data_IF_814490382235
#
_entry.id   IF_814490382235
#
_cell.length_a   1.000
_cell.length_b   1.000
_cell.length_c   1.000
_cell.angle_alpha   90.00
_cell.angle_beta   90.00
_cell.angle_gamma   90.00
#
_symmetry.space_group_name_H-M   'P 1'
#
loop_
_entity.id
_entity.type
_entity.pdbx_description
1 polymer ?
#
# COMPACT_ATOMS: atom_id res chain seq x y z
N UNK A 1 -15.75 -40.46 -23.22
CA UNK A 1 -14.97 -40.04 -22.11
C UNK A 1 -14.90 -38.43 -21.97
N UNK A 2 -16.31 -38.23 -20.46
CA UNK A 2 -16.47 -36.71 -20.15
C UNK A 2 -15.47 -36.32 -19.12
N UNK A 3 -14.54 -35.56 -18.93
CA UNK A 3 -14.91 -34.20 -17.94
C UNK A 3 -13.89 -33.12 -18.02
N UNK A 4 -14.29 -32.26 -18.33
CA UNK A 4 -14.06 -31.08 -18.35
C UNK A 4 -13.01 -30.40 -17.28
N UNK A 5 -11.92 -30.20 -17.67
CA UNK A 5 -10.96 -28.93 -17.16
C UNK A 5 -11.36 -27.54 -17.15
N UNK A 6 -12.64 -27.56 -16.33
CA UNK A 6 -12.93 -26.06 -15.75
C UNK A 6 -12.06 -25.65 -14.83
N UNK A 7 -10.65 -24.89 -15.00
CA UNK A 7 -10.28 -24.90 -13.60
C UNK A 7 -10.57 -24.13 -13.29
N UNK A 8 -11.76 -23.62 -12.33
CA UNK A 8 -12.17 -22.70 -11.43
C UNK A 8 -11.02 -21.94 -10.63
N UNK A 9 -10.05 -21.19 -11.26
CA UNK A 9 -8.99 -20.21 -10.47
C UNK A 9 -10.11 -19.20 -9.69
N UNK A 10 -10.40 -20.19 -8.73
CA UNK A 10 -10.65 -19.60 -7.55
C UNK A 10 -9.82 -18.40 -6.89
N UNK A 11 -10.34 -17.14 -7.62
CA UNK A 11 -9.66 -16.08 -6.34
C UNK A 11 -10.77 -15.89 -5.86
N UNK A 12 -10.88 -16.59 -4.59
CA UNK A 12 -11.57 -16.20 -3.58
C UNK A 12 -10.99 -15.17 -2.14
N UNK A 13 -11.04 -13.92 -2.54
CA UNK A 13 -10.73 -13.19 -1.25
C UNK A 13 -9.51 -12.93 -0.86
N UNK A 14 -8.58 -13.21 -0.85
CA UNK A 14 -7.51 -12.06 -0.69
C UNK A 14 -8.29 -10.70 -0.60
N UNK A 15 -8.33 -9.97 -0.02
CA UNK A 15 -8.21 -8.50 0.34
C UNK A 15 -7.61 -7.86 -0.58
N UNK A 16 -7.07 -7.47 -1.73
CA UNK A 16 -6.04 -7.37 -2.35
C UNK A 16 -5.15 -6.35 -2.08
N UNK A 17 -4.58 -6.47 -1.43
CA UNK A 17 -4.12 -5.25 -1.10
C UNK A 17 -3.09 -4.14 -1.64
N UNK A 18 -3.94 -2.93 -1.84
CA UNK A 18 -3.56 -2.02 -2.75
C UNK A 18 -1.71 -1.81 -3.47
N UNK A 19 -1.79 -2.16 -4.15
CA UNK A 19 0.09 -1.65 -4.74
C UNK A 19 0.17 -0.66 -4.46
N UNK A 20 1.47 -0.18 -4.55
CA UNK A 20 2.13 1.56 -4.29
C UNK A 20 1.62 2.41 -5.71
N UNK A 21 1.28 1.35 -6.69
CA UNK A 21 1.16 2.30 -7.98
C UNK A 21 -0.25 2.63 -7.75
N UNK A 22 -1.06 1.59 -7.80
CA UNK A 22 -3.00 1.90 -7.45
C UNK A 22 -2.82 3.02 -6.53
N UNK A 23 -2.37 3.02 -4.91
CA UNK A 23 -2.22 4.12 -3.97
C UNK A 23 -2.23 5.38 -4.80
N UNK A 24 -0.90 5.56 -5.90
CA UNK A 24 -0.50 6.59 -6.33
C UNK A 24 -1.55 7.09 -7.59
N UNK A 25 -2.19 6.28 -8.13
CA UNK A 25 -3.15 6.63 -9.37
C UNK A 25 -4.48 7.09 -8.28
N UNK A 26 -5.03 6.54 -7.38
CA UNK A 26 -5.79 6.61 -6.47
C UNK A 26 -5.69 7.82 -5.61
N UNK A 27 -4.41 8.83 -5.82
CA UNK A 27 -4.07 10.39 -5.21
C UNK A 27 -3.91 9.62 -3.85
N UNK A 28 -3.97 8.46 -3.20
CA UNK A 28 -3.92 8.13 -1.79
C UNK A 28 -2.30 8.11 -1.34
N UNK A 29 -1.29 7.98 -1.88
CA UNK A 29 -0.23 8.51 -1.45
C UNK A 29 0.48 9.79 -2.75
N UNK A 30 1.53 10.34 -2.16
CA UNK A 30 2.01 11.50 -3.02
C UNK A 30 3.10 10.75 -3.80
N UNK A 31 3.66 11.22 -4.51
CA UNK A 31 4.96 10.89 -5.67
C UNK A 31 6.15 10.71 -4.90
N UNK A 32 6.59 11.68 -3.67
CA UNK A 32 7.65 11.31 -2.96
C UNK A 32 7.37 10.13 -2.22
N UNK A 33 6.15 9.71 -1.45
CA UNK A 33 6.12 8.71 -1.16
C UNK A 33 6.02 7.35 -1.81
N UNK A 34 5.28 7.42 -3.03
CA UNK A 34 5.51 5.94 -4.03
C UNK A 34 7.30 6.16 -3.73
N UNK A 35 8.04 6.74 -4.92
CA UNK A 35 9.03 5.99 -4.92
C UNK A 35 9.93 5.84 -3.70
N UNK A 36 9.85 6.45 -2.64
CA UNK A 36 10.49 5.91 -1.13
C UNK A 36 9.68 4.32 -1.18
N UNK A 37 8.46 4.54 -0.78
CA UNK A 37 8.19 2.66 -0.81
C UNK A 37 8.85 1.80 -2.04
N UNK A 38 8.69 2.28 -3.34
CA UNK A 38 9.12 1.32 -4.24
C UNK A 38 10.91 0.97 -3.78
N UNK A 39 11.87 1.84 -3.52
CA UNK A 39 13.13 2.14 -2.99
C UNK A 39 13.25 1.32 -2.26
N UNK A 40 12.27 1.16 -0.95
CA UNK A 40 12.93 0.47 0.65
C UNK A 40 12.10 -0.78 -0.07
N UNK A 41 11.45 -1.66 -0.92
CA UNK A 41 10.49 -2.52 -1.33
C UNK A 41 9.19 -2.67 -0.06
N UNK A 42 8.68 -2.02 -0.14
CA UNK A 42 7.44 -1.67 1.11
C UNK A 42 6.07 -2.11 0.21
N UNK A 43 5.55 -3.09 0.00
CA UNK A 43 4.55 -3.51 -0.69
C UNK A 43 3.31 -3.98 -0.06
N UNK A 44 3.91 -4.47 1.32
CA UNK A 44 2.38 -4.70 2.35
C UNK A 44 1.95 -2.77 3.26
N UNK A 45 0.44 -2.70 3.60
CA UNK A 45 0.33 -1.75 3.81
C UNK A 45 0.63 -1.88 5.52
N UNK A 46 1.86 -2.52 6.03
CA UNK A 46 2.11 -2.62 7.50
C UNK A 46 3.52 -2.39 7.09
N UNK A 47 4.43 -2.25 5.79
CA UNK A 47 5.87 -2.31 5.52
C UNK A 47 5.64 -0.54 5.38
N UNK A 48 4.36 -0.30 4.40
CA UNK A 48 4.58 0.92 3.88
C UNK A 48 4.08 1.89 5.05
N UNK A 49 3.58 2.24 5.89
CA UNK A 49 3.49 2.63 7.37
C UNK A 49 4.69 2.49 8.07
N UNK A 50 5.79 1.73 8.21
CA UNK A 50 6.89 1.25 8.84
C UNK A 50 7.83 2.74 7.93
N UNK A 51 8.17 2.39 6.93
CA UNK A 51 9.16 3.06 6.26
C UNK A 51 8.39 4.36 6.19
N UNK A 52 6.79 5.12 5.91
CA UNK A 52 6.51 6.25 5.99
C UNK A 52 7.02 6.81 7.29
N UNK A 53 6.67 6.35 8.76
CA UNK A 53 7.15 6.99 9.89
C UNK A 53 8.75 6.68 10.11
N UNK A 54 9.33 5.64 9.77
CA UNK A 54 11.11 5.95 9.56
C UNK A 54 11.64 7.11 8.71
N UNK A 55 11.18 7.51 7.94
CA UNK A 55 11.40 8.57 6.27
C UNK A 55 10.70 9.79 7.19
N UNK A 56 9.77 10.02 7.58
CA UNK A 56 9.23 11.01 8.59
C UNK A 56 10.32 11.64 9.69
N UNK A 57 10.75 10.47 10.66
CA UNK A 57 11.39 10.55 11.90
C UNK A 57 13.00 11.29 11.21
N UNK A 58 13.44 10.65 10.10
CA UNK A 58 14.50 11.33 9.05
C UNK A 58 14.34 12.22 8.36
N UNK A 59 13.15 12.63 8.32
CA UNK A 59 12.59 14.45 7.59
C UNK A 59 13.23 14.15 6.19
N UNK A 60 12.98 12.49 5.35
CA UNK A 60 13.25 12.41 3.95
C UNK A 60 11.87 12.57 3.25
N UNK A 61 10.96 13.22 3.88
CA UNK A 61 9.35 13.34 3.43
C UNK A 61 8.78 14.65 3.91
N UNK A 62 8.28 15.47 3.33
CA UNK A 62 7.53 16.17 3.80
C UNK A 62 6.39 15.93 4.86
N UNK A 63 6.39 17.47 5.70
CA UNK A 63 5.43 16.71 6.85
C UNK A 63 4.24 16.71 6.41
N UNK A 64 3.35 17.33 5.17
CA UNK A 64 2.28 17.24 4.52
C UNK A 64 1.98 15.64 4.50
N UNK A 65 3.07 14.69 4.00
CA UNK A 65 3.28 13.20 3.10
C UNK A 65 2.87 12.64 4.96
N UNK A 66 3.25 13.02 6.50
CA UNK A 66 3.96 12.32 7.51
C UNK A 66 2.66 12.28 8.44
N UNK A 67 1.05 12.61 7.72
CA UNK A 67 0.00 12.57 8.08
C UNK A 67 -0.50 11.03 8.18
N UNK A 68 -0.07 10.21 7.29
CA UNK A 68 -1.16 8.90 7.15
C UNK A 68 -1.52 8.10 8.46
N UNK A 69 -0.96 8.48 9.52
CA UNK A 69 -1.64 8.32 11.00
C UNK A 69 -3.16 8.19 10.79
N UNK A 70 -4.22 7.40 9.86
CA UNK A 70 -5.31 7.86 10.46
C UNK A 70 -5.75 7.89 11.79
N UNK A 71 -6.65 9.47 11.18
CA UNK A 71 -7.52 9.45 12.67
C UNK A 71 -8.10 8.57 13.08
N UNK A 72 -7.82 7.68 13.88
CA UNK A 72 -9.01 6.82 14.87
C UNK A 72 -10.31 7.85 15.15
N UNK A 73 -10.64 7.73 14.14
CA UNK A 73 -12.56 8.11 14.57
C UNK A 73 -12.93 7.91 15.90
N UNK A 74 -12.53 8.58 16.68
CA UNK A 74 -13.57 7.60 18.00
C UNK A 74 -14.92 7.76 17.72
N UNK A 75 -15.82 7.42 17.52
CA UNK A 75 -17.46 6.57 17.77
C UNK A 75 -17.43 7.61 19.16
#
# INVERSE_FOLDING_TARGET
MCFSLAILALHKGQASAQTNQQLLQERLISPAVYELLNRRGATTPTQRLAVIQDACGAKQLPPSDCGFSRKRRPD
#
